data_IF_320606888069
#
_entry.id   IF_320606888069
#
_cell.length_a   1.000
_cell.length_b   1.000
_cell.length_c   1.000
_cell.angle_alpha   90.00
_cell.angle_beta   90.00
_cell.angle_gamma   90.00
#
_symmetry.space_group_name_H-M   'P 1'
#
loop_
_entity.id
_entity.type
_entity.pdbx_description
1 polymer ?
#
# COMPACT_ATOMS: atom_id res chain seq x y z
N UNK A 1 7.65 -23.09 -44.84
CA UNK A 1 8.00 -23.38 -46.10
C UNK A 1 6.86 -23.89 -47.21
N UNK A 2 5.88 -24.19 -46.45
CA UNK A 2 4.78 -24.77 -47.45
C UNK A 2 3.55 -23.37 -47.87
N UNK A 3 3.45 -22.82 -46.86
CA UNK A 3 2.82 -21.15 -47.40
C UNK A 3 3.56 -20.08 -48.34
N UNK A 4 4.52 -20.04 -48.51
CA UNK A 4 4.89 -19.60 -49.92
C UNK A 4 5.31 -19.70 -50.85
N UNK A 5 4.57 -21.03 -51.11
CA UNK A 5 4.18 -21.51 -52.47
C UNK A 5 2.84 -21.27 -52.78
N UNK A 6 2.03 -20.96 -52.07
CA UNK A 6 0.57 -20.90 -52.62
C UNK A 6 0.35 -19.38 -53.32
N UNK A 7 1.68 -18.63 -52.74
CA UNK A 7 1.61 -17.25 -53.43
C UNK A 7 1.90 -17.25 -54.91
N UNK A 8 2.80 -17.96 -55.10
CA UNK A 8 3.98 -18.02 -56.12
C UNK A 8 3.57 -19.23 -57.06
N UNK A 9 2.40 -19.50 -57.37
CA UNK A 9 1.62 -20.23 -58.74
C UNK A 9 0.95 -19.79 -59.97
N UNK A 10 1.05 -18.03 -59.48
CA UNK A 10 0.14 -17.95 -60.42
C UNK A 10 0.82 -17.12 -61.37
N UNK A 11 2.38 -16.94 -61.27
CA UNK A 11 2.65 -15.80 -61.87
C UNK A 11 4.40 -16.68 -62.40
N UNK A 12 4.02 -17.60 -63.59
CA UNK A 12 5.59 -17.85 -64.22
C UNK A 12 5.43 -18.34 -65.88
N UNK A 13 4.33 -17.67 -66.74
CA UNK A 13 4.96 -17.16 -68.00
C UNK A 13 3.98 -16.44 -68.66
N UNK A 14 4.40 -15.38 -68.82
CA UNK A 14 4.18 -14.42 -70.03
C UNK A 14 4.68 -12.83 -69.85
N UNK A 15 5.63 -12.53 -70.39
CA UNK A 15 5.33 -10.92 -70.97
C UNK A 15 5.97 -9.64 -69.91
N UNK A 16 7.12 -9.65 -69.55
CA UNK A 16 7.44 -8.63 -68.46
C UNK A 16 7.05 -6.91 -68.97
N UNK A 17 6.46 -7.07 -70.15
CA UNK A 17 5.76 -5.62 -70.62
C UNK A 17 4.46 -5.26 -70.43
N UNK A 18 3.67 -5.86 -70.33
CA UNK A 18 2.36 -5.65 -70.03
C UNK A 18 1.85 -5.74 -68.23
N UNK A 19 2.50 -5.82 -67.34
CA UNK A 19 2.58 -5.97 -65.84
C UNK A 19 2.57 -4.55 -65.34
N UNK A 20 2.98 -3.41 -65.90
CA UNK A 20 3.82 -1.75 -65.71
C UNK A 20 1.82 -1.51 -66.37
N UNK A 21 0.87 -1.88 -66.79
CA UNK A 21 -0.38 -0.88 -67.13
C UNK A 21 -1.95 -1.30 -66.25
N UNK A 22 -1.38 -2.12 -65.21
CA UNK A 22 -2.45 -2.82 -64.31
C UNK A 22 -2.44 -2.32 -62.67
N UNK A 23 -1.02 -1.05 -62.85
CA UNK A 23 -1.18 -0.59 -61.51
C UNK A 23 -1.64 0.64 -61.32
N UNK A 24 -2.99 0.55 -61.19
CA UNK A 24 -3.67 1.95 -60.83
C UNK A 24 -5.26 1.03 -60.00
N UNK A 25 -4.76 0.04 -58.47
CA UNK A 25 -5.71 -0.35 -57.97
C UNK A 25 -6.39 0.70 -57.51
N UNK A 26 -7.97 0.89 -57.39
CA UNK A 26 -8.52 1.99 -56.78
C UNK A 26 -8.95 1.95 -55.32
N UNK A 27 -7.83 2.09 -54.69
CA UNK A 27 -7.17 2.10 -53.37
C UNK A 27 -8.53 2.82 -52.54
N UNK A 28 -9.49 3.48 -53.02
CA UNK A 28 -11.02 3.88 -52.72
C UNK A 28 -11.73 2.75 -52.89
N UNK A 29 -11.77 2.15 -53.58
CA UNK A 29 -12.19 0.77 -53.92
C UNK A 29 -12.15 -0.02 -52.66
N UNK A 30 -10.86 -0.72 -53.07
CA UNK A 30 -10.04 -1.32 -52.27
C UNK A 30 -10.82 -1.42 -50.55
N UNK A 31 -10.81 0.28 -50.12
CA UNK A 31 -10.93 0.23 -49.02
C UNK A 31 -12.48 -0.01 -48.90
N UNK A 32 -13.46 0.72 -49.08
CA UNK A 32 -14.76 0.46 -49.65
C UNK A 32 -15.38 -1.08 -49.31
N UNK A 33 -14.77 -2.13 -50.00
CA UNK A 33 -14.55 -3.09 -50.24
C UNK A 33 -14.20 -3.72 -48.91
N UNK A 34 -13.42 -3.80 -48.29
CA UNK A 34 -12.52 -4.00 -46.98
C UNK A 34 -13.84 -3.14 -45.65
N UNK A 35 -14.04 -1.88 -45.78
CA UNK A 35 -15.14 -1.07 -44.56
C UNK A 35 -16.33 -2.09 -44.49
N UNK A 36 -17.00 -2.54 -45.69
CA UNK A 36 -18.33 -3.40 -45.68
C UNK A 36 -18.44 -4.44 -45.54
N UNK A 37 -17.45 -4.85 -45.86
CA UNK A 37 -17.24 -6.64 -45.00
C UNK A 37 -16.71 -6.45 -44.09
N UNK A 38 -15.95 -5.68 -43.19
CA UNK A 38 -15.96 -5.59 -41.41
C UNK A 38 -16.96 -5.19 -40.94
N UNK A 39 -17.79 -4.67 -41.32
CA UNK A 39 -18.95 -3.91 -41.10
C UNK A 39 -20.63 -5.10 -41.19
N UNK A 40 -20.42 -6.07 -42.34
CA UNK A 40 -21.11 -6.90 -42.35
C UNK A 40 -20.63 -8.32 -41.38
N UNK A 41 -19.31 -8.22 -40.79
CA UNK A 41 -18.86 -9.35 -39.85
C UNK A 41 -18.43 -10.21 -40.55
N UNK A 42 -17.81 -9.80 -42.09
CA UNK A 42 -17.16 -10.84 -42.77
C UNK A 42 -15.61 -10.61 -42.78
N UNK A 43 -14.95 -11.10 -41.56
CA UNK A 43 -13.41 -10.98 -42.16
C UNK A 43 -12.95 -11.78 -43.09
N UNK A 44 -13.22 -13.05 -43.50
CA UNK A 44 -12.73 -13.61 -44.50
C UNK A 44 -12.25 -12.87 -45.65
N UNK A 45 -13.72 -12.33 -46.15
CA UNK A 45 -13.99 -11.26 -47.36
C UNK A 45 -13.19 -9.74 -47.04
N UNK A 46 -13.12 -9.32 -45.62
CA UNK A 46 -12.23 -8.03 -45.29
C UNK A 46 -11.06 -7.95 -45.72
N UNK A 47 -10.52 -9.03 -44.85
CA UNK A 47 -9.05 -9.04 -44.76
C UNK A 47 -7.88 -9.13 -45.77
N UNK A 48 -8.45 -9.93 -46.90
CA UNK A 48 -7.50 -9.21 -48.19
C UNK A 48 -7.65 -7.85 -48.61
N UNK A 49 -8.65 -7.48 -48.87
CA UNK A 49 -9.07 -5.98 -49.39
C UNK A 49 -8.20 -5.02 -48.17
N UNK A 50 -8.17 -5.33 -46.57
CA UNK A 50 -7.28 -4.62 -45.90
C UNK A 50 -6.50 -4.62 -45.52
N UNK A 51 -5.61 -5.77 -46.15
CA UNK A 51 -3.61 -5.45 -46.30
C UNK A 51 -3.50 -5.24 -47.52
N UNK A 52 -4.54 -4.93 -49.39
CA UNK A 52 -4.62 -4.48 -50.36
C UNK A 52 -4.23 -3.05 -49.94
N UNK A 53 -4.79 -1.91 -48.97
CA UNK A 53 -4.54 -0.58 -49.00
C UNK A 53 -3.82 -0.96 -47.97
N UNK A 54 -3.38 -1.54 -46.91
CA UNK A 54 -1.98 -1.31 -45.97
C UNK A 54 -0.91 -1.48 -46.38
N UNK A 55 -0.39 -2.26 -47.68
CA UNK A 55 0.42 -2.44 -48.19
C UNK A 55 0.42 -1.46 -49.19
N UNK A 56 -0.52 -1.15 -50.09
CA UNK A 56 -0.37 0.16 -51.22
C UNK A 56 0.40 1.50 -50.29
N UNK A 57 -0.90 1.92 -49.65
CA UNK A 57 -0.85 3.08 -48.89
C UNK A 57 -1.85 3.48 -47.75
N UNK A 58 -1.63 3.16 -46.57
CA UNK A 58 -3.00 3.17 -45.79
C UNK A 58 -3.37 4.43 -45.01
N UNK A 59 -2.47 6.20 -45.45
CA UNK A 59 -2.08 6.96 -44.96
C UNK A 59 -3.70 7.59 -44.80
N UNK A 60 -4.51 7.67 -45.90
CA UNK A 60 -5.80 8.33 -45.96
C UNK A 60 -6.66 7.92 -44.84
N UNK A 61 -6.46 6.23 -44.96
CA UNK A 61 -7.81 5.64 -44.32
C UNK A 61 -7.46 5.55 -42.67
N UNK A 62 -5.88 6.15 -41.83
CA UNK A 62 -5.55 6.01 -40.32
C UNK A 62 -6.82 6.69 -39.73
N UNK A 63 -7.65 7.15 -40.16
CA UNK A 63 -8.98 7.81 -39.61
C UNK A 63 -10.22 6.89 -39.42
N UNK A 64 -10.10 6.09 -40.41
CA UNK A 64 -10.87 5.14 -40.25
C UNK A 64 -10.58 3.73 -39.15
N UNK A 65 -9.30 3.96 -38.67
CA UNK A 65 -9.03 3.18 -38.11
C UNK A 65 -8.42 1.80 -38.33
N UNK A 66 -7.96 1.80 -39.65
CA UNK A 66 -7.94 0.33 -40.62
C UNK A 66 -7.42 -0.65 -39.84
N UNK A 67 -6.16 -0.40 -38.62
CA UNK A 67 -5.05 -1.24 -38.20
C UNK A 67 -5.92 -1.86 -37.03
N UNK A 68 -6.64 -0.79 -36.60
CA UNK A 68 -7.72 -1.46 -35.21
C UNK A 68 -8.84 -2.76 -35.67
N UNK A 69 -9.14 -2.10 -36.65
CA UNK A 69 -10.16 -3.02 -37.44
C UNK A 69 -9.92 -4.45 -37.96
N UNK A 70 -8.48 -4.24 -38.70
CA UNK A 70 -7.89 -5.63 -38.62
C UNK A 70 -7.12 -6.49 -37.80
N UNK A 71 -6.99 -6.06 -36.65
CA UNK A 71 -7.13 -6.19 -35.43
C UNK A 71 -7.71 -6.78 -34.65
N UNK A 72 -8.52 -6.28 -34.58
CA UNK A 72 -10.15 -7.01 -34.04
C UNK A 72 -11.22 -7.94 -34.58
N UNK A 73 -10.80 -8.35 -36.28
CA UNK A 73 -10.66 -9.75 -36.91
C UNK A 73 -9.98 -10.71 -37.04
N UNK A 74 -7.97 -10.12 -36.53
CA UNK A 74 -7.61 -11.30 -36.11
C UNK A 74 -7.50 -11.66 -35.19
N UNK A 75 -8.06 -11.06 -33.76
CA UNK A 75 -8.61 -11.54 -32.07
C UNK A 75 -9.70 -12.02 -32.70
N UNK A 76 -10.81 -11.92 -33.19
CA UNK A 76 -11.54 -12.64 -33.16
C UNK A 76 -11.70 -14.15 -33.87
N UNK A 77 -10.64 -14.41 -35.12
CA UNK A 77 -10.35 -15.13 -35.90
C UNK A 77 -9.61 -16.15 -35.24
N UNK A 78 -8.59 -15.70 -34.61
CA UNK A 78 -7.75 -16.40 -33.45
C UNK A 78 -8.43 -17.34 -32.41
N UNK A 79 -9.52 -16.42 -32.01
CA UNK A 79 -10.04 -16.68 -30.31
C UNK A 79 -11.53 -17.71 -31.17
N UNK A 80 -11.52 -18.14 -32.34
CA UNK A 80 -12.59 -19.25 -32.70
C UNK A 80 -12.34 -20.39 -32.69
N UNK A 81 -13.34 -21.22 -31.64
CA UNK A 81 -12.89 -22.68 -32.02
C UNK A 81 -12.83 -23.55 -33.14
N UNK A 82 -13.29 -22.83 -34.09
CA UNK A 82 -13.68 -23.80 -35.69
C UNK A 82 -12.54 -23.92 -36.44
N UNK A 83 -11.05 -22.99 -35.66
CA UNK A 83 -9.97 -23.02 -36.46
C UNK A 83 -8.83 -24.26 -35.83
N UNK A 84 -7.94 -24.57 -36.30
CA UNK A 84 -6.71 -25.39 -35.87
C UNK A 84 -5.70 -24.58 -35.50
N UNK A 85 -4.83 -25.17 -34.60
CA UNK A 85 -3.59 -24.56 -33.79
C UNK A 85 -2.70 -24.43 -34.58
N UNK A 86 -2.31 -24.62 -35.92
CA UNK A 86 -1.79 -23.94 -37.32
C UNK A 86 -2.41 -22.68 -37.58
N UNK A 87 -3.43 -22.97 -37.96
CA UNK A 87 -4.61 -21.47 -38.34
C UNK A 87 -4.26 -20.26 -37.35
N UNK A 88 -4.27 -20.88 -35.83
CA UNK A 88 -3.67 -19.82 -34.70
C UNK A 88 -2.66 -19.24 -34.71
N UNK A 89 -1.76 -19.88 -35.12
CA UNK A 89 -0.10 -19.58 -35.61
C UNK A 89 0.45 -18.99 -36.41
N UNK A 90 -0.80 -19.17 -37.57
CA UNK A 90 -0.04 -18.49 -38.65
C UNK A 90 -1.10 -16.68 -38.40
N UNK A 91 -2.12 -16.97 -37.96
CA UNK A 91 -3.01 -15.58 -37.44
C UNK A 91 -2.50 -14.77 -36.58
N UNK A 92 -1.39 -15.30 -35.12
CA UNK A 92 -0.67 -14.48 -34.61
C UNK A 92 0.57 -14.53 -35.29
N UNK A 93 1.31 -15.08 -35.89
CA UNK A 93 2.54 -14.22 -36.84
C UNK A 93 1.90 -13.09 -37.85
N UNK A 94 0.74 -13.19 -38.10
CA UNK A 94 0.24 -12.03 -38.95
C UNK A 94 0.04 -10.84 -38.28
N UNK A 95 -0.49 -10.78 -37.39
CA UNK A 95 -1.25 -9.71 -36.11
C UNK A 95 -0.10 -9.26 -35.28
N UNK A 96 1.42 -10.03 -35.56
CA UNK A 96 2.88 -9.71 -35.10
C UNK A 96 3.10 -8.57 -36.53
N UNK A 97 2.84 -9.05 -37.14
CA UNK A 97 3.67 -8.01 -38.48
C UNK A 97 2.38 -7.19 -38.73
N UNK A 98 1.18 -7.20 -38.25
CA UNK A 98 0.31 -6.07 -38.59
C UNK A 98 0.63 -4.97 -37.82
N UNK A 99 1.12 -4.76 -36.58
CA UNK A 99 1.75 -4.48 -35.23
C UNK A 99 2.40 -3.94 -35.85
N UNK A 100 3.63 -4.53 -36.20
CA UNK A 100 5.18 -3.54 -37.24
C UNK A 100 4.66 -2.57 -38.10
N UNK A 101 3.97 -3.26 -38.89
CA UNK A 101 3.29 -2.13 -40.40
C UNK A 101 2.58 -0.53 -39.44
N UNK A 102 2.09 -1.24 -38.44
CA UNK A 102 0.72 0.16 -38.27
C UNK A 102 1.50 1.29 -37.09
N UNK A 103 2.97 0.44 -36.35
CA UNK A 103 3.86 1.25 -35.89
C UNK A 103 4.43 2.45 -36.44
N UNK A 104 4.48 2.15 -37.88
CA UNK A 104 5.01 3.16 -39.31
C UNK A 104 4.06 4.33 -39.39
N UNK A 105 2.78 4.02 -39.30
CA UNK A 105 1.91 4.98 -39.61
C UNK A 105 1.24 5.78 -38.75
N UNK A 106 1.28 4.70 -37.51
CA UNK A 106 0.53 5.82 -36.10
C UNK A 106 1.35 5.56 -35.25
N UNK A 107 2.14 6.57 -35.40
CA UNK A 107 3.39 6.84 -34.35
C UNK A 107 2.67 7.68 -32.52
N UNK A 108 1.71 7.83 -32.72
CA UNK A 108 1.15 8.16 -31.08
C UNK A 108 0.45 6.91 -30.97
N UNK A 109 0.59 5.79 -31.37
CA UNK A 109 -0.12 4.49 -30.65
C UNK A 109 0.80 3.10 -31.04
N UNK A 110 2.43 3.86 -31.10
CA UNK A 110 3.41 2.61 -30.65
C UNK A 110 3.46 1.86 -29.26
N UNK A 111 3.00 3.31 -27.94
CA UNK A 111 3.01 2.39 -27.23
C UNK A 111 1.91 1.19 -27.19
N UNK A 112 0.72 1.10 -27.38
CA UNK A 112 -0.48 0.67 -27.32
C UNK A 112 -0.05 -0.12 -28.18
N UNK A 113 0.44 -0.72 -29.00
CA UNK A 113 0.87 -1.93 -30.65
C UNK A 113 2.02 -2.90 -29.75
N UNK A 114 2.80 -1.73 -29.03
CA UNK A 114 3.92 -2.62 -28.12
C UNK A 114 3.24 -3.57 -27.59
N UNK A 115 1.87 -3.28 -26.74
CA UNK A 115 1.60 -3.63 -25.17
C UNK A 115 0.83 -5.13 -26.22
N UNK A 116 0.39 -4.74 -26.83
CA UNK A 116 -1.06 -5.85 -27.88
C UNK A 116 0.13 -6.74 -28.21
N UNK A 117 1.60 -6.51 -28.89
CA UNK A 117 2.85 -7.39 -29.56
C UNK A 117 2.85 -8.09 -28.06
N UNK A 118 3.77 -7.70 -27.24
CA UNK A 118 4.13 -8.18 -25.86
C UNK A 118 3.12 -9.38 -25.64
N UNK A 119 1.55 -9.16 -25.60
CA UNK A 119 0.34 -9.73 -25.04
C UNK A 119 0.80 -11.01 -26.09
N UNK A 120 0.61 -10.92 -27.26
CA UNK A 120 0.31 -11.90 -28.64
C UNK A 120 0.93 -12.86 -28.18
N UNK A 121 2.98 -12.33 -27.79
CA UNK A 121 3.91 -13.51 -27.76
C UNK A 121 3.67 -13.66 -26.38
N UNK A 122 3.19 -13.45 -25.28
CA UNK A 122 2.99 -13.89 -24.38
C UNK A 122 1.99 -15.04 -24.33
N UNK A 123 0.70 -14.84 -24.81
CA UNK A 123 -0.75 -15.67 -24.53
C UNK A 123 -1.24 -16.85 -26.14
N UNK A 124 -0.70 -16.21 -27.09
CA UNK A 124 -0.66 -16.94 -28.36
C UNK A 124 0.54 -17.61 -28.69
N UNK A 125 1.76 -17.21 -28.76
CA UNK A 125 2.46 -17.51 -29.19
C UNK A 125 3.39 -18.27 -28.28
N UNK A 126 2.86 -18.39 -27.05
CA UNK A 126 4.07 -18.65 -25.29
C UNK A 126 5.13 -18.41 -25.83
N UNK A 127 5.57 -17.52 -26.28
CA UNK A 127 7.38 -16.92 -26.52
C UNK A 127 8.10 -17.28 -25.12
N UNK A 128 9.75 -17.71 -24.75
CA UNK A 128 9.93 -17.93 -23.83
C UNK A 128 10.26 -16.40 -22.86
N UNK A 129 10.07 -16.71 -22.04
CA UNK A 129 9.64 -15.44 -20.64
C UNK A 129 10.81 -14.50 -21.10
N UNK A 130 11.84 -14.07 -21.03
CA UNK A 130 12.96 -13.15 -21.46
C UNK A 130 12.21 -12.34 -22.58
N UNK A 131 11.92 -12.68 -23.89
CA UNK A 131 11.59 -12.30 -24.98
C UNK A 131 10.13 -11.27 -24.80
N UNK A 132 9.20 -12.17 -23.87
CA UNK A 132 8.07 -11.39 -23.54
C UNK A 132 8.52 -10.12 -22.71
N UNK A 133 9.34 -10.20 -21.33
CA UNK A 133 9.57 -9.72 -20.51
C UNK A 133 9.73 -8.34 -21.44
N UNK A 134 11.10 -8.56 -22.25
CA UNK A 134 11.69 -7.30 -23.21
C UNK A 134 11.02 -6.46 -23.94
N UNK A 135 9.57 -7.49 -24.70
CA UNK A 135 8.58 -6.94 -25.50
C UNK A 135 7.42 -5.79 -24.19
N UNK A 136 7.34 -6.37 -23.49
CA UNK A 136 6.28 -5.37 -21.96
C UNK A 136 7.29 -3.88 -21.50
N UNK A 137 8.47 -4.33 -21.00
CA UNK A 137 9.45 -3.56 -20.57
C UNK A 137 9.71 -2.59 -21.58
N UNK A 138 9.90 -2.40 -23.16
CA UNK A 138 10.06 -1.66 -24.04
C UNK A 138 8.91 -0.91 -24.02
N UNK A 139 7.30 -1.72 -24.68
CA UNK A 139 6.04 -0.85 -24.09
C UNK A 139 5.83 0.17 -22.77
N UNK A 140 6.60 -0.58 -21.75
CA UNK A 140 5.53 0.96 -20.91
C UNK A 140 7.23 1.87 -20.59
N UNK A 141 8.15 1.76 -21.46
CA UNK A 141 9.02 2.80 -22.04
C UNK A 141 9.02 3.76 -22.68
N UNK A 142 8.24 2.92 -23.44
CA UNK A 142 7.45 3.78 -24.64
C UNK A 142 6.18 4.55 -24.61
N UNK A 143 5.57 4.08 -23.30
CA UNK A 143 4.11 4.66 -23.02
C UNK A 143 3.87 4.03 -21.53
N UNK A 144 4.20 5.32 -20.66
CA UNK A 144 3.80 5.00 -18.98
C UNK A 144 2.03 4.84 -19.39
N UNK A 145 1.32 5.22 -19.66
CA UNK A 145 -0.25 5.28 -19.64
C UNK A 145 -0.97 4.11 -20.37
N UNK A 146 0.09 3.21 -20.65
CA UNK A 146 -0.43 1.61 -20.68
C UNK A 146 -1.46 1.39 -19.55
N UNK A 147 -2.51 0.47 -19.47
CA UNK A 147 -3.41 0.34 -18.81
C UNK A 147 -2.54 -0.72 -17.92
N UNK A 148 -2.81 -0.59 -16.41
CA UNK A 148 -2.28 -1.63 -15.40
C UNK A 148 -2.26 -2.94 -16.03
N UNK A 149 -3.51 -3.17 -16.30
CA UNK A 149 -3.75 -4.95 -16.37
C UNK A 149 -2.18 -5.57 -17.85
N UNK A 150 -1.76 -4.72 -18.70
CA UNK A 150 -0.85 -5.06 -19.00
C UNK A 150 0.38 -5.20 -18.12
N UNK A 151 0.44 -4.53 -17.27
CA UNK A 151 1.54 -4.05 -16.34
C UNK A 151 1.73 -5.21 -15.27
N UNK A 152 0.31 -5.56 -15.22
CA UNK A 152 0.04 -6.81 -13.70
C UNK A 152 0.41 -8.33 -14.80
N UNK A 153 0.13 -8.19 -16.03
CA UNK A 153 1.17 -9.31 -17.00
C UNK A 153 2.35 -9.29 -16.46
N UNK A 154 3.31 -8.20 -16.87
CA UNK A 154 4.38 -8.62 -16.79
C UNK A 154 4.74 -8.83 -14.88
N UNK A 155 4.25 -8.23 -14.56
CA UNK A 155 4.50 -8.27 -12.58
C UNK A 155 4.22 -10.45 -12.28
N UNK A 156 3.21 -10.81 -12.86
CA UNK A 156 2.94 -12.15 -12.83
C UNK A 156 3.72 -13.10 -13.86
N UNK A 157 4.62 -12.29 -14.73
CA UNK A 157 5.42 -12.80 -15.75
C UNK A 157 6.96 -13.54 -15.14
N UNK A 158 7.36 -11.47 -13.89
CA UNK A 158 8.56 -11.40 -13.49
C UNK A 158 8.05 -12.88 -11.76
N UNK A 159 7.16 -12.75 -11.28
CA UNK A 159 6.81 -13.45 -10.06
C UNK A 159 6.70 -14.90 -10.45
N UNK A 160 6.34 -15.63 -11.77
CA UNK A 160 6.29 -16.93 -11.76
C UNK A 160 8.13 -17.25 -12.33
N UNK A 161 8.53 -16.51 -13.07
CA UNK A 161 10.14 -16.99 -13.49
C UNK A 161 11.32 -16.41 -12.76
N UNK A 162 11.02 -15.67 -11.25
CA UNK A 162 11.78 -15.59 -10.52
C UNK A 162 12.65 -16.91 -9.98
N UNK A 163 14.10 -16.48 -9.99
CA UNK A 163 15.12 -17.74 -9.49
C UNK A 163 16.02 -16.73 -8.09
N UNK A 164 16.68 -17.32 -8.10
CA UNK A 164 17.83 -16.89 -6.92
C UNK A 164 19.04 -16.32 -7.77
N UNK A 165 19.32 -16.45 -9.18
CA UNK A 165 20.36 -15.94 -10.34
C UNK A 165 19.65 -14.84 -11.51
N UNK A 166 18.23 -14.08 -10.92
CA UNK A 166 18.18 -13.08 -11.65
C UNK A 166 17.19 -12.22 -10.21
N UNK A 167 16.50 -11.46 -11.34
CA UNK A 167 16.11 -10.31 -9.92
C UNK A 167 14.29 -9.94 -10.39
N UNK A 168 14.02 -10.43 -10.92
CA UNK A 168 12.52 -10.71 -11.09
C UNK A 168 11.88 -10.59 -9.96
N UNK A 169 12.14 -10.90 -8.80
CA UNK A 169 11.29 -11.25 -7.69
C UNK A 169 11.39 -9.31 -6.84
N UNK A 170 12.47 -8.75 -7.29
CA UNK A 170 12.38 -7.39 -7.39
C UNK A 170 11.84 -6.39 -8.02
N UNK A 171 12.30 -6.42 -9.51
CA UNK A 171 11.16 -6.40 -10.62
C UNK A 171 9.74 -6.58 -10.36
N UNK A 172 9.22 -7.34 -9.61
CA UNK A 172 7.82 -7.50 -9.55
C UNK A 172 7.34 -7.14 -8.46
N UNK A 173 8.37 -7.08 -7.07
CA UNK A 173 7.86 -5.98 -5.88
C UNK A 173 7.86 -4.60 -6.08
N UNK A 174 8.72 -3.83 -7.04
CA UNK A 174 9.33 -2.38 -7.61
C UNK A 174 7.54 -1.86 -8.72
N UNK A 175 7.04 -2.91 -9.47
CA UNK A 175 6.30 -2.88 -10.10
C UNK A 175 4.55 -3.16 -9.43
N UNK A 176 4.64 -3.59 -8.54
CA UNK A 176 3.59 -3.83 -7.45
C UNK A 176 3.65 -2.62 -6.49
N UNK A 177 4.65 -2.24 -5.83
CA UNK A 177 4.47 -1.21 -5.23
C UNK A 177 4.42 0.40 -5.68
N UNK A 178 4.66 0.45 -6.97
CA UNK A 178 4.51 1.63 -8.14
C UNK A 178 2.57 1.20 -8.37
N UNK A 179 2.21 0.27 -8.62
CA UNK A 179 0.95 -0.12 -8.98
C UNK A 179 0.15 0.51 -7.16
N UNK A 180 0.36 -0.27 -6.08
CA UNK A 180 -0.38 0.13 -5.12
C UNK A 180 0.00 1.93 -4.94
N UNK A 181 0.55 2.32 -5.63
CA UNK A 181 0.94 3.82 -5.01
C UNK A 181 -0.30 4.73 -5.69
N UNK A 182 -0.54 4.17 -7.15
CA UNK A 182 -1.39 4.86 -8.05
C UNK A 182 -2.60 4.57 -7.58
N UNK A 183 -3.32 3.23 -7.00
CA UNK A 183 -4.03 2.39 -7.12
C UNK A 183 -4.36 2.16 -5.48
N UNK A 184 -4.51 2.70 -4.60
CA UNK A 184 -4.19 2.56 -3.12
C UNK A 184 -5.43 1.68 -2.31
N UNK A 185 -6.60 2.02 -3.23
CA UNK A 185 -7.70 0.92 -2.82
C UNK A 185 -7.97 -0.51 -3.33
N UNK A 186 -6.95 -0.65 -3.87
CA UNK A 186 -6.99 -1.77 -4.84
C UNK A 186 -5.94 -2.69 -3.88
N UNK A 187 -6.59 -3.25 -2.92
CA UNK A 187 -6.17 -4.83 -2.09
C UNK A 187 -5.29 -5.76 -3.10
N UNK A 188 -5.58 -5.93 -4.60
CA UNK A 188 -4.82 -6.80 -5.24
C UNK A 188 -3.48 -6.82 -5.08
N UNK A 189 -2.70 -5.45 -5.27
CA UNK A 189 -1.70 -5.39 -5.33
C UNK A 189 -1.04 -5.86 -4.27
N UNK A 190 -0.99 -5.38 -2.90
CA UNK A 190 -0.72 -5.92 -1.64
C UNK A 190 -0.66 -7.33 -1.88
N UNK A 191 -1.78 -7.65 -1.94
CA UNK A 191 -1.69 -9.01 -2.51
C UNK A 191 -0.43 -10.28 -3.11
N UNK A 192 -0.44 -8.97 -4.60
CA UNK A 192 0.82 -9.36 -5.09
C UNK A 192 2.09 -9.45 -4.83
N UNK A 193 2.01 -8.36 -4.16
CA UNK A 193 3.29 -8.32 -2.94
C UNK A 193 3.75 -9.58 -1.66
N UNK A 194 2.81 -9.24 -1.43
CA UNK A 194 2.65 -10.94 -0.30
C UNK A 194 2.67 -12.05 -0.89
N UNK A 195 2.15 -12.59 -1.91
CA UNK A 195 2.61 -13.51 -2.99
C UNK A 195 4.08 -13.60 -3.04
N UNK A 196 5.15 -12.69 -3.34
CA UNK A 196 6.26 -12.56 -4.14
C UNK A 196 6.76 -13.87 -2.96
N UNK A 197 6.55 -13.43 -1.80
CA UNK A 197 7.61 -14.59 -0.66
C UNK A 197 6.38 -15.86 -0.45
N UNK A 198 7.22 -16.71 0.24
CA UNK A 198 6.49 -17.74 0.97
C UNK A 198 5.95 -17.61 2.12
N UNK A 199 6.69 -17.01 2.63
CA UNK A 199 6.59 -16.34 4.28
C UNK A 199 6.81 -14.88 4.55
N UNK A 200 5.81 -14.27 5.17
CA UNK A 200 6.40 -12.52 5.90
C UNK A 200 8.47 -12.50 6.28
N UNK A 201 8.72 -14.27 6.35
CA UNK A 201 10.35 -13.49 6.87
C UNK A 201 11.36 -12.73 5.64
N UNK A 202 10.76 -14.19 4.39
CA UNK A 202 11.36 -13.83 2.83
C UNK A 202 10.92 -12.35 2.79
N UNK A 203 10.21 -11.91 3.08
CA UNK A 203 9.10 -10.95 2.15
C UNK A 203 10.18 -9.60 3.15
N UNK A 204 9.99 -9.96 4.33
CA UNK A 204 11.64 -8.89 5.02
C UNK A 204 12.75 -8.75 3.96
N UNK A 205 13.41 -9.75 3.99
CA UNK A 205 14.76 -10.27 3.09
C UNK A 205 14.16 -9.28 1.62
N UNK A 206 13.36 -9.65 1.14
CA UNK A 206 13.19 -9.25 -0.47
C UNK A 206 13.30 -7.50 -0.04
N UNK A 207 12.57 -7.08 0.41
CA UNK A 207 12.48 -5.50 0.94
C UNK A 207 13.64 -4.76 1.47
N UNK A 208 14.36 -5.53 2.15
CA UNK A 208 15.46 -4.69 2.47
C UNK A 208 17.04 -5.04 1.61
N UNK A 209 16.45 -6.21 0.30
CA UNK A 209 17.66 -5.91 -0.96
C UNK A 209 16.89 -4.88 -1.83
N UNK A 210 15.69 -4.88 -1.79
CA UNK A 210 14.92 -3.66 -2.67
C UNK A 210 15.91 -2.21 -1.72
N UNK A 211 15.99 -1.90 -0.50
CA UNK A 211 15.76 -0.74 -0.16
C UNK A 211 17.43 -0.32 -0.10
N UNK A 212 18.10 -1.73 0.00
CA UNK A 212 19.43 -1.63 0.14
C UNK A 212 20.46 -1.25 -1.46
N UNK A 213 19.52 -1.51 -2.27
CA UNK A 213 19.92 -1.64 -3.57
C UNK A 213 19.77 0.31 -4.09
N UNK A 214 19.09 0.83 -3.41
CA UNK A 214 18.16 2.48 -3.26
C UNK A 214 18.08 3.06 -1.77
N UNK A 215 19.36 2.99 -1.31
CA UNK A 215 19.27 3.40 -0.19
C UNK A 215 18.48 4.69 0.50
N UNK A 216 18.82 5.70 -0.48
CA UNK A 216 17.61 7.03 -0.45
C UNK A 216 16.52 6.96 -0.96
N UNK A 217 15.66 5.77 -1.08
CA UNK A 217 14.48 5.92 -1.31
C UNK A 217 13.39 6.31 -0.63
N UNK A 218 12.73 6.86 -0.26
CA UNK A 218 12.13 6.75 0.91
C UNK A 218 10.59 5.49 0.89
N UNK A 219 9.88 5.21 -0.57
CA UNK A 219 9.25 4.28 -0.27
C UNK A 219 9.66 3.25 -0.38
N UNK A 220 10.87 2.54 -0.84
CA UNK A 220 11.46 1.54 -0.50
C UNK A 220 11.91 1.58 1.05
N UNK A 221 12.47 2.65 1.70
CA UNK A 221 12.62 1.84 3.26
C UNK A 221 10.97 2.26 4.15
N UNK A 222 10.28 2.92 3.59
CA UNK A 222 9.08 2.49 4.05
C UNK A 222 8.11 1.52 3.62
N UNK A 223 8.09 0.82 2.90
CA UNK A 223 7.87 -0.70 2.33
C UNK A 223 8.39 -1.75 3.46
N UNK A 224 9.93 -1.23 3.40
CA UNK A 224 10.64 -2.37 4.46
C UNK A 224 10.58 -2.27 5.83
N UNK A 225 10.57 -0.91 6.36
CA UNK A 225 9.85 -0.81 7.73
C UNK A 225 8.45 -1.24 7.94
N UNK A 226 7.71 -1.15 6.98
CA UNK A 226 6.06 -1.42 7.04
C UNK A 226 6.10 -3.11 7.28
N UNK A 227 6.79 -4.35 5.98
CA UNK A 227 6.86 -5.03 6.70
C UNK A 227 7.74 -5.59 7.70
N UNK A 228 8.71 -5.21 8.21
CA UNK A 228 8.87 -5.16 9.19
C UNK A 228 8.07 -5.64 10.51
N UNK A 229 7.54 -4.43 10.86
CA UNK A 229 6.44 -3.97 11.76
C UNK A 229 5.76 -5.37 11.70
N UNK A 230 5.04 -5.69 10.35
CA UNK A 230 4.16 -6.27 10.38
C UNK A 230 4.48 -8.12 10.54
N UNK A 231 5.70 -8.49 10.61
CA UNK A 231 6.27 -9.50 10.89
C UNK A 231 6.90 -9.74 11.90
N UNK A 232 6.70 -8.83 13.01
CA UNK A 232 7.03 -7.82 14.56
C UNK A 232 8.41 -7.99 14.32
N UNK A 233 9.43 -7.93 13.75
CA UNK A 233 10.79 -7.78 13.32
C UNK A 233 10.91 -6.56 14.06
N UNK A 234 10.58 -5.84 15.01
CA UNK A 234 10.69 -4.50 15.43
C UNK A 234 12.42 -4.16 15.73
N UNK A 235 12.93 -5.09 15.80
CA UNK A 235 14.33 -3.87 15.41
C UNK A 235 15.19 -3.59 14.32
N UNK A 236 14.73 -4.58 13.33
CA UNK A 236 14.78 -4.14 11.91
C UNK A 236 14.58 -3.46 11.21
N UNK A 237 13.08 -2.55 12.01
CA UNK A 237 12.05 -1.88 11.48
C UNK A 237 12.89 -0.51 11.72
N UNK A 238 13.28 -0.30 12.92
CA UNK A 238 14.23 0.91 13.37
C UNK A 238 15.50 1.59 12.26
N UNK A 239 16.12 1.06 11.72
CA UNK A 239 16.90 1.97 11.19
C UNK A 239 16.14 2.61 9.73
N UNK A 240 15.43 1.95 8.79
CA UNK A 240 14.09 2.78 8.05
C UNK A 240 13.88 4.00 8.48
N UNK A 241 12.67 3.50 9.34
CA UNK A 241 12.17 4.63 10.39
C UNK A 241 13.21 5.49 10.47
N UNK A 242 14.70 5.78 11.17
CA UNK A 242 15.24 6.23 11.75
C UNK A 242 15.76 7.11 10.31
N UNK A 243 16.03 6.42 9.38
CA UNK A 243 16.12 7.75 8.49
C UNK A 243 15.35 7.71 7.72
N UNK A 244 13.77 7.29 7.38
CA UNK A 244 12.79 8.20 7.18
C UNK A 244 12.50 9.31 7.02
N UNK A 245 12.65 9.20 9.00
CA UNK A 245 12.06 10.76 10.16
C UNK A 245 13.69 11.80 10.15
N UNK A 246 14.67 11.41 9.45
CA UNK A 246 15.84 12.38 9.20
C UNK A 246 15.45 12.95 7.72
N UNK A 247 15.41 12.60 6.67
CA UNK A 247 14.68 12.83 5.46
C UNK A 247 13.17 13.96 5.35
N UNK A 248 12.66 12.93 6.25
CA UNK A 248 11.50 14.02 5.96
C UNK A 248 11.14 14.13 7.30
N UNK A 249 11.42 15.06 7.93
CA UNK A 249 11.21 15.77 9.27
C UNK A 249 9.76 15.96 9.70
N UNK A 250 9.15 16.36 8.52
CA UNK A 250 7.58 16.72 8.80
C UNK A 250 6.65 15.57 8.82
N UNK A 251 6.79 14.75 8.41
CA UNK A 251 5.99 13.24 8.13
C UNK A 251 5.52 13.05 9.47
N UNK A 252 4.41 13.13 9.97
CA UNK A 252 4.14 12.44 11.19
C UNK A 252 3.69 11.18 11.08
N UNK A 253 3.65 10.38 10.19
CA UNK A 253 3.38 8.90 9.59
C UNK A 253 4.69 7.94 10.46
N UNK A 254 5.78 8.69 10.03
CA UNK A 254 7.17 8.10 10.03
C UNK A 254 7.44 8.29 11.88
N UNK A 255 7.23 9.41 12.34
CA UNK A 255 7.54 9.29 13.74
C UNK A 255 6.37 8.55 14.78
N UNK A 256 5.34 8.79 14.37
CA UNK A 256 4.53 7.72 14.93
C UNK A 256 4.23 6.42 14.49
N UNK A 257 5.15 5.65 13.80
CA UNK A 257 5.64 4.05 13.54
C UNK A 257 7.09 3.96 14.52
N UNK A 258 7.93 5.34 14.45
CA UNK A 258 8.97 5.04 15.16
C UNK A 258 8.74 5.12 16.07
N UNK A 259 8.06 5.77 16.86
CA UNK A 259 8.07 5.88 18.38
C UNK A 259 7.28 4.99 18.79
N UNK A 260 6.13 4.12 18.23
CA UNK A 260 6.01 2.83 18.35
C UNK A 260 6.60 1.80 18.59
N UNK A 261 7.79 1.93 17.34
CA UNK A 261 8.68 0.76 17.25
C UNK A 261 9.71 1.11 18.36
N UNK A 262 9.89 1.80 18.60
CA UNK A 262 10.74 2.26 20.39
C UNK A 262 10.22 1.96 21.80
N UNK A 263 9.09 2.11 21.52
CA UNK A 263 7.82 1.95 23.09
C UNK A 263 7.68 -0.03 22.79
N UNK A 264 7.45 -0.54 21.99
CA UNK A 264 7.70 -1.70 22.00
C UNK A 264 8.79 -2.88 21.98
N UNK A 265 10.12 -2.08 21.85
CA UNK A 265 11.49 -2.51 22.43
C UNK A 265 11.73 -2.05 23.53
N UNK A 266 11.26 -1.19 24.25
CA UNK A 266 11.38 -0.86 25.84
C UNK A 266 12.41 0.34 25.59
N UNK A 267 12.61 1.21 24.68
CA UNK A 267 13.49 1.72 24.51
C UNK A 267 12.78 3.34 25.02
N UNK A 268 12.39 3.40 25.57
CA UNK A 268 11.75 4.52 26.31
C UNK A 268 12.39 5.48 26.06
N UNK A 269 13.40 6.28 26.37
CA UNK A 269 14.63 7.41 26.47
C UNK A 269 14.12 8.01 24.01
N UNK A 270 14.24 7.07 23.47
CA UNK A 270 14.00 7.11 22.14
C UNK A 270 12.81 7.37 21.61
N UNK A 271 11.70 6.67 22.55
CA UNK A 271 10.00 6.94 22.30
C UNK A 271 9.57 8.25 23.04
N UNK A 272 10.16 8.58 23.96
CA UNK A 272 9.47 9.88 24.71
C UNK A 272 10.60 11.37 23.54
N UNK A 273 11.88 11.19 22.84
CA UNK A 273 12.41 11.77 22.15
C UNK A 273 11.04 11.93 20.35
N UNK A 274 10.77 10.67 19.78
CA UNK A 274 9.78 10.66 19.10
C UNK A 274 8.54 11.14 19.28
N UNK A 275 8.17 11.10 20.20
CA UNK A 275 6.90 11.76 21.07
C UNK A 275 7.06 13.08 21.27
N UNK A 276 8.31 13.97 21.34
CA UNK A 276 8.78 15.37 21.38
C UNK A 276 8.14 16.13 20.57
N UNK A 277 9.00 15.31 19.02
CA UNK A 277 8.49 15.44 18.09
C UNK A 277 7.17 15.49 17.12
N UNK A 278 6.29 14.80 17.97
CA UNK A 278 5.03 14.41 17.60
C UNK A 278 4.23 15.63 18.39
N UNK A 279 4.34 16.01 19.47
CA UNK A 279 3.94 17.16 19.89
C UNK A 279 4.12 18.17 19.17
N UNK A 280 5.47 18.42 18.86
CA UNK A 280 5.82 19.66 18.38
C UNK A 280 4.65 19.75 16.88
N UNK A 281 4.84 18.42 16.23
CA UNK A 281 4.50 18.69 14.74
C UNK A 281 2.39 18.82 14.63
N UNK A 282 1.94 18.46 15.86
CA UNK A 282 0.59 18.49 16.30
C UNK A 282 0.75 18.74 18.08
N UNK A 283 0.27 19.57 18.35
CA UNK A 283 0.39 20.23 19.84
C UNK A 283 -0.88 20.08 20.09
N UNK A 284 -1.62 20.05 19.22
CA UNK A 284 -3.42 19.47 19.68
C UNK A 284 -4.04 18.09 19.81
N UNK A 285 -2.58 17.00 18.94
CA UNK A 285 -3.01 15.63 19.48
C UNK A 285 -2.88 15.06 21.31
N UNK A 286 -4.19 15.16 21.18
CA UNK A 286 -4.42 14.39 22.93
C UNK A 286 -3.51 13.25 22.88
N UNK A 287 -3.64 12.33 21.94
CA UNK A 287 -2.99 10.96 22.19
C UNK A 287 -1.29 10.90 21.99
N UNK A 288 -0.92 11.54 21.97
CA UNK A 288 0.74 12.36 21.94
C UNK A 288 1.01 12.33 23.30
N UNK A 289 0.26 13.13 24.19
CA UNK A 289 0.78 13.71 25.39
C UNK A 289 0.14 12.42 26.42
N UNK A 290 -0.89 11.62 26.48
CA UNK A 290 -1.01 10.52 26.82
C UNK A 290 0.18 8.90 26.69
N UNK A 291 0.22 8.86 25.61
CA UNK A 291 1.62 8.01 26.01
C UNK A 291 2.53 8.60 25.93
N UNK A 292 3.10 9.46 25.97
CA UNK A 292 4.13 10.20 26.94
C UNK A 292 3.76 9.82 28.34
N UNK A 293 2.61 10.28 28.93
CA UNK A 293 2.16 9.98 30.43
C UNK A 293 2.96 8.89 30.76
N UNK A 294 2.08 7.27 29.63
CA UNK A 294 2.34 6.14 30.16
C UNK A 294 3.01 5.65 30.46
N UNK A 295 4.66 6.30 29.38
CA UNK A 295 6.09 5.87 29.28
C UNK A 295 6.59 6.73 30.79
N UNK A 296 6.13 7.47 31.30
CA UNK A 296 6.79 8.09 32.52
C UNK A 296 6.12 7.08 33.37
N UNK A 297 4.72 7.05 33.62
CA UNK A 297 4.38 5.95 34.13
C UNK A 297 5.12 4.57 34.65
N UNK A 298 5.02 4.02 33.96
CA UNK A 298 6.25 2.93 33.84
C UNK A 298 7.69 2.97 34.22
N UNK A 299 8.15 4.10 34.43
CA UNK A 299 9.75 4.42 34.65
C UNK A 299 9.43 4.93 36.08
N UNK A 300 7.97 4.80 36.57
CA UNK A 300 7.76 5.13 38.47
C UNK A 300 7.63 6.63 38.28
N UNK A 301 7.90 7.92 37.45
CA UNK A 301 7.51 9.35 37.48
C UNK A 301 6.86 9.55 36.76
N UNK A 302 5.83 9.37 38.75
CA UNK A 302 4.46 9.44 38.59
C UNK A 302 4.35 11.42 38.62
N UNK A 303 5.29 11.62 39.00
CA UNK A 303 4.50 13.63 38.53
C UNK A 303 5.01 14.01 38.05
N UNK A 304 5.88 13.78 36.67
CA UNK A 304 6.01 14.38 35.19
C UNK A 304 4.79 13.14 34.52
N UNK A 305 4.59 12.05 34.43
CA UNK A 305 3.33 10.88 33.96
C UNK A 305 2.13 12.23 34.33
N UNK A 306 1.99 13.05 35.61
CA UNK A 306 0.86 13.12 35.50
C UNK A 306 0.38 15.04 35.03
N UNK A 307 1.68 15.52 34.84
CA UNK A 307 1.92 16.77 34.14
C UNK A 307 1.35 16.39 32.66
N UNK A 308 1.65 15.29 31.78
CA UNK A 308 1.45 14.90 30.75
C UNK A 308 0.14 14.56 30.60
N UNK A 309 -0.84 14.29 31.29
CA UNK A 309 -2.07 13.87 31.58
C UNK A 309 -3.01 14.90 31.43
N UNK A 310 -2.62 16.31 32.42
CA UNK A 310 -3.18 17.12 32.35
C UNK A 310 -3.17 17.91 31.29
N UNK A 311 -1.93 18.33 30.32
CA UNK A 311 -1.68 18.53 28.98
C UNK A 311 -2.84 17.97 28.19
N UNK A 312 -2.98 16.56 27.86
CA UNK A 312 -3.73 15.78 27.46
C UNK A 312 -5.11 16.53 27.85
N UNK A 313 -5.56 16.40 29.19
CA UNK A 313 -6.76 16.97 29.49
C UNK A 313 -7.03 18.18 29.18
N UNK A 314 -6.04 19.52 29.25
CA UNK A 314 -6.42 21.04 28.36
C UNK A 314 -6.28 20.76 27.25
N UNK A 315 -6.11 19.65 26.19
CA UNK A 315 -6.42 19.70 25.16
C UNK A 315 -7.65 19.15 24.13
N UNK A 316 -8.02 18.04 25.27
CA UNK A 316 -9.27 17.43 25.22
C UNK A 316 -9.95 17.12 26.38
N UNK A 317 -10.57 18.62 27.21
CA UNK A 317 -11.47 18.16 28.62
C UNK A 317 -12.78 17.33 28.61
N UNK A 318 -13.13 16.87 27.30
CA UNK A 318 -14.01 15.76 27.18
C UNK A 318 -13.90 14.05 27.28
N UNK A 319 -12.66 14.60 27.01
CA UNK A 319 -12.15 13.24 26.94
C UNK A 319 -11.30 12.02 28.21
N UNK A 320 -11.82 10.88 28.87
CA UNK A 320 -12.05 10.36 29.81
C UNK A 320 -10.58 9.50 30.36
N UNK A 321 -10.22 9.02 29.08
CA UNK A 321 -8.82 8.16 29.17
C UNK A 321 -7.78 8.53 29.87
N UNK A 322 -7.33 10.30 30.01
CA UNK A 322 -6.35 10.87 30.97
C UNK A 322 -6.74 10.52 32.58
N UNK A 323 -8.09 10.44 32.79
CA UNK A 323 -7.98 10.39 34.22
C UNK A 323 -8.33 8.96 34.93
N UNK A 324 -8.73 8.20 33.34
CA UNK A 324 -7.74 6.72 34.11
C UNK A 324 -6.77 6.33 34.36
N UNK A 325 -5.69 6.86 33.02
CA UNK A 325 -4.28 6.70 33.63
C UNK A 325 -3.87 7.32 34.89
N UNK A 326 -4.56 8.52 35.51
CA UNK A 326 -4.30 9.18 36.43
C UNK A 326 -5.00 9.01 37.38
N UNK A 327 -6.13 8.00 37.58
CA UNK A 327 -6.41 6.96 39.12
C UNK A 327 -5.86 6.05 38.59
N UNK A 328 -4.80 5.10 38.03
CA UNK A 328 -3.97 4.11 37.79
C UNK A 328 -2.65 4.76 38.62
N UNK A 329 -2.48 5.74 38.18
CA UNK A 329 -1.13 6.50 38.73
C UNK A 329 -1.10 6.37 40.32
N UNK A 330 -2.45 6.99 40.88
CA UNK A 330 -2.62 7.37 42.17
C UNK A 330 -2.27 5.84 42.73
N UNK A 331 -3.23 4.60 42.30
CA UNK A 331 -3.32 3.65 42.96
C UNK A 331 -1.97 2.84 42.78
N UNK A 332 -0.62 3.29 41.77
CA UNK A 332 0.21 2.58 41.89
C UNK A 332 1.32 3.66 43.29
N UNK A 333 1.22 4.63 43.42
CA UNK A 333 1.54 5.23 44.49
C UNK A 333 1.27 5.13 45.73
N UNK A 334 -0.07 4.71 45.75
CA UNK A 334 -0.87 3.73 47.25
C UNK A 334 -0.13 2.56 47.48
N UNK A 335 0.31 2.08 46.06
CA UNK A 335 0.55 0.25 46.37
C UNK A 335 2.31 0.51 46.81
N UNK A 336 3.04 0.97 46.29
CA UNK A 336 4.56 1.42 46.06
C UNK A 336 4.80 1.84 47.87
N UNK A 337 4.09 2.42 48.09
CA UNK A 337 4.05 2.96 49.93
C UNK A 337 3.59 1.52 50.71
N UNK A 338 3.93 2.08 52.42
CA UNK A 338 3.69 1.91 53.42
C UNK A 338 1.87 1.96 53.46
N UNK A 339 0.95 0.52 53.19
CA UNK A 339 -0.36 -0.05 53.41
C UNK A 339 -1.03 1.03 54.78
N UNK A 340 -0.98 2.29 55.02
CA UNK A 340 -1.21 3.09 56.19
C UNK A 340 -2.46 3.99 55.72
N UNK A 341 -2.97 4.92 56.60
CA UNK A 341 -3.99 5.55 56.51
C UNK A 341 -4.11 6.55 55.26
N UNK A 342 -2.46 6.97 55.27
CA UNK A 342 -2.66 7.96 53.89
C UNK A 342 -2.37 7.39 52.59
N UNK A 343 -2.15 6.37 52.51
CA UNK A 343 -2.25 4.98 51.66
C UNK A 343 -4.02 4.88 51.03
N UNK A 344 -4.79 4.84 52.28
CA UNK A 344 -6.16 4.74 52.04
C UNK A 344 -6.77 5.98 51.13
N UNK A 345 -5.80 7.07 51.84
CA UNK A 345 -6.68 8.44 51.29
C UNK A 345 -6.38 8.65 50.03
N UNK A 346 -5.34 8.05 49.32
CA UNK A 346 -4.98 7.91 48.39
C UNK A 346 -5.74 6.92 47.45
N UNK A 347 -5.85 5.93 47.48
CA UNK A 347 -6.75 4.82 47.08
C UNK A 347 -8.32 5.59 46.97
N UNK A 348 -8.50 6.79 47.57
CA UNK A 348 -10.10 7.37 47.85
C UNK A 348 -10.04 8.22 46.63
N UNK A 349 -8.35 8.95 46.35
CA UNK A 349 -8.14 9.52 45.15
C UNK A 349 -8.16 9.37 44.02
N UNK A 350 -7.84 8.52 43.69
CA UNK A 350 -8.23 7.51 42.95
C UNK A 350 -9.55 7.33 42.66
N UNK A 351 -10.50 6.63 43.75
CA UNK A 351 -11.94 6.13 43.14
C UNK A 351 -12.31 7.89 42.77
N UNK A 352 -12.44 8.45 43.37
CA UNK A 352 -12.88 10.29 43.17
C UNK A 352 -12.22 10.22 41.88
N UNK A 353 -11.28 9.91 41.22
CA UNK A 353 -10.73 10.38 39.92
C UNK A 353 -11.38 9.01 38.75
N UNK A 354 -11.36 7.74 39.07
CA UNK A 354 -12.16 6.95 38.34
C UNK A 354 -13.98 7.56 38.12
N UNK A 355 -14.28 8.09 39.41
CA UNK A 355 -16.00 8.46 39.25
C UNK A 355 -15.96 9.52 38.57
N UNK A 356 -14.95 10.71 38.30
CA UNK A 356 -15.42 11.39 37.27
C UNK A 356 -15.28 11.57 36.19
N UNK A 357 -14.04 10.32 35.58
CA UNK A 357 -14.04 9.94 34.15
C UNK A 357 -15.64 8.97 34.05
N UNK A 358 -16.13 8.28 35.08
CA UNK A 358 -17.50 7.40 34.82
C UNK A 358 -18.54 8.56 34.59
N UNK A 359 -18.79 9.81 34.87
CA UNK A 359 -19.73 10.52 34.84
C UNK A 359 -19.43 11.16 33.61
N UNK A 360 -18.43 11.28 32.84
CA UNK A 360 -17.84 11.54 31.71
C UNK A 360 -18.69 11.00 30.49
N UNK A 361 -19.11 9.87 30.56
CA UNK A 361 -19.99 9.44 30.18
C UNK A 361 -18.77 8.84 28.60
N UNK A 362 -17.80 9.12 28.40
CA UNK A 362 -16.89 8.28 27.38
C UNK A 362 -16.67 6.82 27.26
N UNK A 363 -15.35 6.47 25.98
CA UNK A 363 -15.58 5.51 26.09
C UNK A 363 -15.09 4.31 27.17
N UNK A 364 -14.14 5.04 28.28
CA UNK A 364 -14.01 4.20 29.45
C UNK A 364 -14.49 4.55 30.52
N UNK A 365 -15.56 4.80 30.43
CA UNK A 365 -16.61 5.23 31.97
C UNK A 365 -17.16 3.88 32.86
N UNK A 366 -17.04 2.55 31.76
CA UNK A 366 -17.52 1.21 32.56
C UNK A 366 -16.40 0.90 32.84
N UNK A 367 -15.04 0.65 32.48
CA UNK A 367 -13.65 0.41 33.14
C UNK A 367 -13.55 1.65 34.40
N UNK A 368 -14.04 3.07 34.25
CA UNK A 368 -14.04 3.86 35.59
C UNK A 368 -14.80 3.24 36.72
N UNK A 369 -15.58 3.05 36.37
CA UNK A 369 -16.94 2.65 37.20
C UNK A 369 -16.40 1.33 38.02
N UNK A 370 -16.01 0.05 37.12
CA UNK A 370 -15.51 -1.06 37.28
C UNK A 370 -14.14 -0.87 38.51
N UNK A 371 -13.25 0.31 37.99
CA UNK A 371 -12.24 0.51 39.21
C UNK A 371 -12.76 0.65 40.42
N UNK A 372 -13.77 1.62 40.46
CA UNK A 372 -14.50 2.42 41.58
C UNK A 372 -14.74 1.22 42.66
N UNK A 373 -15.91 0.03 42.34
CA UNK A 373 -16.09 -0.53 42.83
C UNK A 373 -15.31 -1.66 43.66
N UNK A 374 -14.00 -2.33 42.39
CA UNK A 374 -12.61 -2.86 43.42
C UNK A 374 -11.40 -1.90 44.36
N UNK A 375 -11.95 -0.61 44.36
CA UNK A 375 -11.04 -0.30 45.13
C UNK A 375 -12.00 0.55 46.88
N UNK A 376 -13.27 -0.16 46.35
CA UNK A 376 -14.00 0.40 47.58
C UNK A 376 -13.72 0.08 49.06
N UNK A 377 -12.84 -1.74 49.17
CA UNK A 377 -12.37 -1.92 50.36
C UNK A 377 -11.09 -1.02 50.77
N UNK A 378 -10.32 -0.44 49.91
CA UNK A 378 -8.85 -0.10 49.70
C UNK A 378 -9.31 1.74 50.40
N UNK A 379 -10.34 2.13 50.39
CA UNK A 379 -10.40 3.75 51.08
C UNK A 379 -10.58 3.63 52.20
N UNK A 380 -10.49 4.57 53.10
CA UNK A 380 -10.88 4.85 54.34
C UNK A 380 -12.42 4.55 54.78
N UNK A 381 -12.33 3.79 56.41
CA UNK A 381 -13.24 3.36 56.63
C UNK A 381 -14.08 4.45 57.63
N UNK A 382 -15.09 4.08 58.38
CA UNK A 382 -15.51 5.17 59.39
C UNK A 382 -14.86 5.18 60.68
N UNK A 383 -14.46 3.77 60.51
CA UNK A 383 -13.59 3.92 62.09
C UNK A 383 -11.93 4.63 61.92
N UNK A 384 -11.56 4.24 60.76
CA UNK A 384 -10.28 5.28 60.58
C UNK A 384 -10.70 6.78 60.58
N UNK A 385 -11.58 7.10 59.94
CA UNK A 385 -11.90 9.02 60.40
C UNK A 385 -12.17 8.81 61.83
N UNK A 386 -12.74 8.40 62.71
CA UNK A 386 -13.45 8.22 63.83
C UNK A 386 -12.26 8.27 64.97
N UNK A 387 -11.31 7.32 64.70
CA UNK A 387 -9.93 7.15 65.52
C UNK A 387 -8.97 8.72 65.61
N UNK A 388 -9.53 9.09 64.31
CA UNK A 388 -8.72 10.54 63.83
C UNK A 388 -9.34 12.02 64.24
N UNK A 389 -10.58 11.58 64.92
CA UNK A 389 -11.60 12.82 64.98
C UNK A 389 -11.76 13.62 63.86
N UNK A 390 -11.86 12.76 62.63
CA UNK A 390 -12.39 14.08 61.18
C UNK A 390 -13.70 13.30 60.76
N UNK A 391 -14.54 14.72 60.69
CA UNK A 391 -16.24 14.89 60.47
C UNK A 391 -15.88 14.70 59.10
N UNK A 392 -17.41 14.45 58.38
CA UNK A 392 -17.83 14.49 57.14
C UNK A 392 -17.50 16.01 56.79
N UNK A 393 -16.99 16.32 55.37
CA UNK A 393 -16.18 17.41 54.92
C UNK A 393 -15.12 18.26 55.23
N UNK A 394 -14.43 17.22 56.36
CA UNK A 394 -12.84 17.89 56.91
C UNK A 394 -11.97 17.37 55.28
N UNK A 395 -11.33 18.43 55.63
CA UNK A 395 -10.45 18.36 54.27
C UNK A 395 -9.15 17.51 54.67
N UNK A 396 -8.53 16.44 53.94
CA UNK A 396 -7.18 15.55 54.33
C UNK A 396 -6.58 16.00 53.26
N UNK A 397 -5.43 16.57 53.46
CA UNK A 397 -4.48 16.76 52.84
C UNK A 397 -3.82 15.71 52.20
N UNK A 398 -3.24 15.09 50.74
CA UNK A 398 -2.35 14.18 50.25
C UNK A 398 -1.14 14.88 50.95
N UNK A 399 -0.57 14.07 52.08
CA UNK A 399 1.07 14.93 52.56
C UNK A 399 1.67 13.39 52.39
N UNK A 400 3.20 13.07 52.95
CA UNK A 400 4.18 12.40 53.18
C UNK A 400 5.06 12.14 52.22
N UNK A 401 6.35 11.91 52.31
CA UNK A 401 7.20 11.74 51.56
C UNK A 401 7.19 11.21 50.19
N UNK A 402 6.40 9.84 50.38
CA UNK A 402 5.92 8.87 49.58
C UNK A 402 4.39 9.91 48.68
N UNK A 403 4.17 10.48 48.90
CA UNK A 403 2.90 11.28 48.03
C UNK A 403 3.02 12.86 47.79
N UNK A 404 4.08 13.61 48.65
CA UNK A 404 4.21 15.21 48.23
C UNK A 404 4.36 15.22 47.01
N UNK A 405 4.48 14.66 45.68
CA UNK A 405 4.59 15.03 44.89
C UNK A 405 3.06 15.14 44.05
N UNK A 406 2.01 14.59 44.90
CA UNK A 406 0.19 14.50 44.35
C UNK A 406 -0.28 15.84 44.65
N UNK A 407 0.18 16.66 45.93
CA UNK A 407 -0.63 18.16 46.51
C UNK A 407 -2.35 18.53 45.75
N UNK A 408 -2.74 17.58 46.33
CA UNK A 408 -4.35 17.54 46.01
C UNK A 408 -4.86 16.87 47.39
N UNK A 409 -6.01 16.70 47.61
CA UNK A 409 -6.69 16.70 48.58
C UNK A 409 -8.06 15.79 48.32
N UNK A 410 -8.69 15.01 49.82
CA UNK A 410 -10.07 14.29 49.66
C UNK A 410 -10.88 14.89 50.98
N UNK A 411 -11.84 15.04 50.50
CA UNK A 411 -12.84 15.07 51.88
C UNK A 411 -13.07 13.94 52.31
N UNK A 412 -13.74 14.21 53.75
CA UNK A 412 -14.34 12.52 54.44
C UNK A 412 -15.74 12.83 53.29
N UNK A 413 -15.81 11.18 53.47
CA UNK A 413 -17.47 11.35 52.93
C UNK A 413 -18.71 11.76 54.10
#
# INVERSE_FOLDING_TARGET
MFLYLIANLFFSAFNSDILAQEKSTNLMADFSLFYEYNKNNDAKSAIPYGWKVINTDPTNFLKYKIFQKMEDMYWFEHDSTDIDDASKEIIADTTLHLYEVAMKYEPEKIGYYLAKKAYVLEVWKKAPAPVVIEAYEKAFETDATIPNYYKDRLGIIYATNAAEDNDYKLKALDLYSKLSEVEPDNALWIGKIENLASDINELVDITKKSWDLDKSNLEKAWKYASICIKAQELEKAKEPLEFLTQQSPEVINYWKQLASVYEKLDQNDKALSAYKTLINLQPDNRDNYVNVAVIYKRQEQLSISRGFLQKANNVSPDWDYPYIIEGQLYEQAARSCEFDFMAKCVYLLAVNTYRKAAGMGGQYASTASDRVKALSNSTPTKEDYFFRKLNSGDTIKIEGSCYSWIGKSVQVP
#
